data_IF_686130476274
#
_entry.id   IF_686130476274
#
_cell.length_a   1.000
_cell.length_b   1.000
_cell.length_c   1.000
_cell.angle_alpha   90.00
_cell.angle_beta   90.00
_cell.angle_gamma   90.00
#
_symmetry.space_group_name_H-M   'P 1'
#
loop_
_entity.id
_entity.type
_entity.pdbx_description
1 polymer ?
#
# COMPACT_ATOMS: atom_id res chain seq x y z
N UNK A 1 10.32 -18.26 -6.47
CA UNK A 1 10.78 -18.31 -5.37
C UNK A 1 10.08 -17.71 -4.51
N UNK A 2 9.90 -17.96 -3.35
CA UNK A 2 9.78 -17.63 -1.97
C UNK A 2 10.89 -17.00 -1.45
N UNK A 3 11.18 -15.52 -1.57
CA UNK A 3 12.52 -14.64 -1.20
C UNK A 3 12.03 -14.47 0.69
N UNK A 4 12.86 -14.42 1.63
CA UNK A 4 12.48 -14.70 3.16
C UNK A 4 12.21 -12.54 2.87
N UNK A 5 11.99 -12.29 3.77
CA UNK A 5 11.07 -10.89 3.40
C UNK A 5 12.03 -10.21 4.96
N UNK A 6 13.34 -9.86 4.60
CA UNK A 6 14.03 -8.66 5.44
C UNK A 6 13.90 -7.81 5.32
N UNK A 7 12.64 -7.07 6.90
CA UNK A 7 12.47 -5.59 5.94
C UNK A 7 12.63 -5.11 8.13
N UNK A 8 13.35 -4.02 7.94
CA UNK A 8 13.66 -3.33 9.50
C UNK A 8 12.61 -2.54 9.75
N UNK A 9 11.51 -3.29 10.56
CA UNK A 9 10.68 -2.54 10.97
C UNK A 9 10.69 -1.93 12.19
N UNK A 10 10.72 -0.46 11.98
CA UNK A 10 11.34 0.30 13.02
C UNK A 10 9.86 0.42 14.05
N UNK A 11 8.78 0.78 13.81
CA UNK A 11 7.78 0.36 14.55
C UNK A 11 7.50 -0.72 15.99
N UNK A 12 7.27 -0.21 16.96
CA UNK A 12 7.07 -1.22 17.76
C UNK A 12 5.67 -2.34 17.82
N UNK A 13 5.31 -3.04 18.21
CA UNK A 13 4.15 -4.02 18.20
C UNK A 13 3.41 -2.90 18.92
N UNK A 14 3.32 -2.71 19.76
CA UNK A 14 1.91 -2.08 20.28
C UNK A 14 1.47 -0.62 18.94
N UNK A 15 2.30 -0.05 19.17
CA UNK A 15 2.23 1.23 17.76
C UNK A 15 1.40 0.43 16.48
N UNK A 16 1.39 -0.49 15.97
CA UNK A 16 1.29 -1.89 15.17
C UNK A 16 -0.45 -1.99 15.06
N UNK A 17 -0.87 -2.37 16.84
CA UNK A 17 -2.17 -2.71 17.20
C UNK A 17 -2.55 -2.04 17.16
N UNK A 18 -2.10 -0.74 17.65
CA UNK A 18 -3.12 0.56 17.86
C UNK A 18 -3.91 0.74 16.95
N UNK A 19 -2.60 1.05 15.76
CA UNK A 19 -2.98 1.42 14.57
C UNK A 19 -4.26 0.35 13.59
N UNK A 20 -3.55 -0.91 14.05
CA UNK A 20 -4.98 -2.00 13.52
C UNK A 20 -6.15 -1.58 13.76
N UNK A 21 -6.44 -1.29 15.29
CA UNK A 21 -7.61 -1.05 16.01
C UNK A 21 -8.33 0.20 15.62
N UNK A 22 -7.69 1.26 15.02
CA UNK A 22 -7.41 2.42 14.92
C UNK A 22 -8.10 3.02 12.74
N UNK A 23 -7.55 1.54 12.58
CA UNK A 23 -7.72 1.29 10.99
C UNK A 23 -8.53 0.58 10.28
N UNK A 24 -9.33 0.98 9.35
CA UNK A 24 -10.29 0.38 8.46
C UNK A 24 -9.85 -0.19 7.06
N UNK A 25 -11.20 -1.50 6.43
CA UNK A 25 -10.70 -1.24 4.91
C UNK A 25 -9.25 -2.04 5.08
N UNK A 26 -8.89 -1.64 3.34
CA UNK A 26 -7.86 -2.59 2.72
C UNK A 26 -6.34 -1.44 3.19
N UNK A 27 -6.39 -0.50 4.35
CA UNK A 27 -5.06 -0.03 4.90
C UNK A 27 -5.30 -0.75 5.76
N UNK A 28 -5.98 -1.60 6.97
CA UNK A 28 -5.87 -2.77 7.84
C UNK A 28 -5.14 -4.08 7.54
N UNK A 29 -5.45 -4.69 6.17
CA UNK A 29 -4.82 -5.69 5.53
C UNK A 29 -3.68 -5.26 5.37
N UNK A 30 -3.00 -4.22 4.60
CA UNK A 30 -1.74 -4.30 4.76
C UNK A 30 -1.04 -3.74 6.36
N UNK A 31 -1.29 -3.27 6.61
CA UNK A 31 -0.95 -3.02 8.72
C UNK A 31 -0.79 -4.73 8.91
N UNK A 32 -1.55 -5.27 8.61
CA UNK A 32 -1.62 -6.73 9.95
C UNK A 32 -0.43 -7.57 8.71
N UNK A 33 -0.07 -7.63 7.47
CA UNK A 33 0.98 -8.11 7.01
C UNK A 33 2.21 -7.82 7.59
N UNK A 34 2.26 -6.21 8.00
CA UNK A 34 3.70 -5.83 8.86
C UNK A 34 3.91 -6.54 9.90
N UNK A 35 2.47 -6.17 11.08
CA UNK A 35 2.55 -6.65 12.28
C UNK A 35 2.93 -7.99 12.31
N UNK A 36 2.67 -9.39 11.51
CA UNK A 36 3.05 -10.65 11.57
C UNK A 36 4.65 -10.84 11.07
N UNK A 37 5.21 -9.69 10.18
CA UNK A 37 6.44 -9.67 9.92
C UNK A 37 6.78 -9.29 11.36
N UNK A 38 6.73 -8.06 12.02
CA UNK A 38 7.17 -8.06 13.44
C UNK A 38 7.48 -8.81 14.34
N UNK A 39 6.15 -9.47 14.38
CA UNK A 39 6.28 -10.44 15.52
C UNK A 39 6.48 -12.36 15.06
N UNK A 40 7.42 -12.12 14.14
CA UNK A 40 8.29 -13.15 13.21
C UNK A 40 7.51 -14.35 13.19
N UNK A 41 5.57 -14.55 12.74
CA UNK A 41 4.79 -15.51 12.58
C UNK A 41 4.62 -15.96 11.47
N UNK A 42 5.31 -14.68 10.65
CA UNK A 42 5.75 -14.84 9.10
C UNK A 42 6.80 -14.59 8.41
N UNK A 43 7.50 -15.05 7.66
CA UNK A 43 8.92 -14.91 6.78
C UNK A 43 8.85 -14.62 5.54
N UNK A 44 7.84 -15.04 4.75
CA UNK A 44 7.87 -15.05 3.31
C UNK A 44 6.19 -13.83 2.99
N UNK A 45 6.45 -13.74 1.42
CA UNK A 45 5.44 -13.04 0.96
C UNK A 45 4.18 -13.44 0.71
N UNK A 46 4.72 -15.10 0.37
CA UNK A 46 3.62 -16.02 0.28
C UNK A 46 2.58 -16.54 1.17
N UNK A 47 3.21 -16.46 2.54
CA UNK A 47 2.52 -16.78 3.71
C UNK A 47 1.49 -15.66 4.08
N UNK A 48 2.18 -14.66 4.09
CA UNK A 48 1.43 -13.39 3.96
C UNK A 48 0.11 -13.14 3.12
N UNK A 49 0.26 -13.98 1.89
CA UNK A 49 -0.30 -14.01 1.04
C UNK A 49 -1.53 -14.32 1.09
N UNK A 50 -1.14 -16.12 1.57
CA UNK A 50 -2.26 -16.90 1.58
C UNK A 50 -3.19 -16.49 2.99
N UNK A 51 -2.71 -16.23 3.54
CA UNK A 51 -3.49 -15.61 4.96
C UNK A 51 -4.32 -14.79 4.86
N UNK A 52 -3.94 -14.03 4.12
CA UNK A 52 -5.09 -12.23 3.51
C UNK A 52 -5.42 -13.14 2.69
N UNK A 53 -5.47 -13.83 2.02
CA UNK A 53 -6.24 -14.00 0.60
C UNK A 53 -5.80 -13.60 -0.76
N UNK A 54 -5.14 -13.15 -1.12
CA UNK A 54 -4.73 -12.27 -1.79
C UNK A 54 -3.18 -12.22 -2.47
N UNK A 55 -2.97 -11.82 -3.70
CA UNK A 55 -2.17 -12.17 -4.91
C UNK A 55 -0.50 -11.83 -4.25
N UNK A 56 0.44 -12.83 -3.61
CA UNK A 56 1.76 -11.84 -3.83
C UNK A 56 2.78 -11.00 -4.08
N UNK A 57 2.17 -10.18 -5.39
CA UNK A 57 2.68 -9.43 -5.99
C UNK A 57 2.33 -8.21 -4.95
N UNK A 58 0.92 -8.51 -4.64
CA UNK A 58 0.19 -7.48 -4.35
C UNK A 58 1.05 -6.90 -2.65
N UNK A 59 1.42 -7.98 -1.85
CA UNK A 59 2.47 -8.02 -0.78
C UNK A 59 3.43 -7.37 -1.16
N UNK A 60 4.29 -7.86 -2.03
CA UNK A 60 5.47 -7.26 -2.18
C UNK A 60 5.56 -5.65 -2.97
N UNK A 61 4.54 -5.21 -3.37
CA UNK A 61 4.27 -3.94 -4.01
C UNK A 61 3.92 -3.16 -2.30
N UNK A 62 3.39 -3.89 -1.47
CA UNK A 62 3.45 -3.06 -0.32
C UNK A 62 4.50 -2.99 0.29
N UNK A 63 5.42 -4.09 0.22
CA UNK A 63 6.36 -3.83 1.38
C UNK A 63 7.32 -3.18 0.39
N UNK A 64 7.42 -3.03 -0.96
CA UNK A 64 8.12 -1.86 -1.36
C UNK A 64 8.26 -0.98 -0.84
N UNK A 65 6.70 -0.20 -1.26
CA UNK A 65 6.21 0.98 -0.88
C UNK A 65 6.54 1.47 0.78
N UNK A 66 6.44 0.66 1.50
CA UNK A 66 7.08 0.68 2.90
C UNK A 66 8.36 0.39 3.38
N UNK A 67 9.29 -0.06 2.50
CA UNK A 67 10.05 0.38 2.34
C UNK A 67 11.12 1.67 1.68
N UNK A 68 10.36 2.37 0.69
CA UNK A 68 10.65 3.46 -0.15
C UNK A 68 9.97 4.62 0.72
N UNK A 69 8.88 4.56 1.44
CA UNK A 69 8.10 5.39 1.65
C UNK A 69 7.74 5.69 3.62
N UNK A 70 8.05 4.90 4.13
CA UNK A 70 7.52 4.07 5.39
C UNK A 70 6.42 3.95 5.74
N UNK A 71 5.53 3.83 6.35
CA UNK A 71 4.33 3.77 6.92
C UNK A 71 3.46 4.80 6.34
N UNK A 72 3.75 6.20 6.02
CA UNK A 72 2.79 6.92 5.28
C UNK A 72 2.97 6.34 4.02
N UNK A 73 3.68 6.02 3.17
CA UNK A 73 3.17 5.59 1.65
C UNK A 73 2.44 4.54 1.40
N UNK A 74 2.69 3.25 2.71
CA UNK A 74 2.03 2.34 3.03
C UNK A 74 0.02 2.42 3.42
N UNK A 75 0.14 3.30 4.09
CA UNK A 75 -1.06 3.84 4.64
C UNK A 75 -2.11 5.28 3.50
N UNK A 76 -0.94 5.74 2.24
CA UNK A 76 -1.67 6.49 1.45
C UNK A 76 -2.02 5.47 0.33
N UNK A 77 -3.48 5.49 -0.10
CA UNK A 77 -3.80 5.64 -1.31
C UNK A 77 -3.89 6.18 -2.05
N UNK A 78 -2.54 5.90 -3.10
CA UNK A 78 -2.38 6.78 -4.29
C UNK A 78 -3.84 6.70 -5.21
N UNK A 79 -4.45 7.68 -4.91
CA UNK A 79 -5.71 8.28 -6.02
C UNK A 79 -4.55 7.96 -7.63
N UNK A 80 -5.04 6.91 -8.34
CA UNK A 80 -4.58 7.40 -9.78
C UNK A 80 -4.87 8.58 -9.96
N UNK A 81 -4.53 9.37 -10.56
CA UNK A 81 -4.72 10.34 -11.20
C UNK A 81 -5.75 9.73 -12.66
N UNK A 82 -6.84 9.81 -12.60
CA UNK A 82 -7.89 9.14 -13.29
C UNK A 82 -7.02 9.86 -14.73
N UNK A 83 -6.67 9.33 -16.28
CA UNK A 83 -6.57 9.66 -16.91
C UNK A 83 -7.32 10.73 -17.85
N UNK A 84 -7.04 12.02 -17.64
CA UNK A 84 -8.03 13.77 -17.81
C UNK A 84 -8.54 13.32 -18.99
N UNK A 85 -9.68 13.55 -18.95
CA UNK A 85 -10.87 13.46 -19.94
C UNK A 85 -10.54 14.62 -21.07
N UNK A 86 -10.03 13.75 -22.04
CA UNK A 86 -9.66 15.06 -22.94
C UNK A 86 -11.11 15.87 -23.83
N UNK A 87 -11.95 16.49 -23.22
CA UNK A 87 -12.76 17.53 -23.87
C UNK A 87 -12.31 18.68 -24.32
N UNK A 88 -11.95 18.14 -25.57
CA UNK A 88 -11.85 18.51 -27.05
C UNK A 88 -12.63 20.18 -26.98
N UNK A 89 -12.28 20.98 -26.35
CA UNK A 89 -13.62 22.52 -26.44
C UNK A 89 -12.60 23.47 -27.95
N UNK A 90 -13.24 23.42 -28.81
CA UNK A 90 -12.84 23.70 -29.65
C UNK A 90 -13.39 25.46 -29.66
N UNK A 91 -12.46 26.33 -28.66
CA UNK A 91 -12.28 27.06 -28.40
C UNK A 91 -11.97 27.89 -29.87
N UNK A 92 -12.66 28.54 -31.00
CA UNK A 92 -12.22 29.35 -32.28
C UNK A 92 -12.77 30.52 -31.63
N UNK A 93 -12.05 31.36 -31.11
CA UNK A 93 -11.41 33.08 -31.17
C UNK A 93 -12.47 33.55 -32.50
N UNK A 94 -13.26 33.80 -32.60
CA UNK A 94 -13.29 35.11 -33.64
C UNK A 94 -13.60 36.43 -33.00
N UNK A 95 -12.36 37.08 -33.61
CA UNK A 95 -11.71 38.29 -33.37
C UNK A 95 -12.72 39.34 -33.81
N UNK A 96 -13.04 41.00 -34.04
CA UNK A 96 -13.44 40.92 -35.14
C UNK A 96 -13.99 41.29 -36.00
N UNK A 97 -15.06 41.95 -36.48
CA UNK A 97 -15.25 43.58 -36.71
C UNK A 97 -16.75 44.04 -36.42
#
# INVERSE_FOLDING_TARGET
MAGVVKIQIAESERELEKLLKQTSGPKKTRLQALYWLKLGVVETTQDIAVLLNCHRVTVSRWLRTYRESGMKGLLEEKKSPGRPRLMRSQEKLSKNK
#
